data_IF_864079615073
#
_entry.id   IF_864079615073
#
_cell.length_a   1.000
_cell.length_b   1.000
_cell.length_c   1.000
_cell.angle_alpha   90.00
_cell.angle_beta   90.00
_cell.angle_gamma   90.00
#
_symmetry.space_group_name_H-M   'P 1'
#
loop_
_entity.id
_entity.type
_entity.pdbx_description
1 polymer ?
#
# COMPACT_ATOMS: atom_id res chain seq x y z
N UNK A 1 -8.74 -26.38 -12.24
CA UNK A 1 -7.30 -25.72 -11.32
C UNK A 1 -7.35 -24.37 -12.26
N UNK A 2 -7.58 -23.14 -11.56
CA UNK A 2 -7.02 -22.20 -11.79
C UNK A 2 -5.66 -21.36 -11.01
N UNK A 3 -4.61 -21.11 -12.05
CA UNK A 3 -3.16 -21.01 -11.04
C UNK A 3 -2.95 -19.85 -10.88
N UNK A 4 -3.56 -19.56 -9.64
CA UNK A 4 -3.54 -18.27 -8.75
C UNK A 4 -2.12 -17.96 -9.28
N UNK A 5 -1.57 -16.85 -10.14
CA UNK A 5 -0.96 -15.84 -10.56
C UNK A 5 0.07 -15.65 -8.99
N UNK A 6 1.62 -15.97 -8.79
CA UNK A 6 2.24 -15.67 -7.63
C UNK A 6 2.35 -14.47 -8.10
N UNK A 7 2.54 -13.89 -6.70
CA UNK A 7 2.86 -12.14 -6.69
C UNK A 7 4.16 -11.79 -6.52
N UNK A 8 4.56 -10.69 -7.62
CA UNK A 8 5.86 -10.63 -8.15
C UNK A 8 6.46 -9.22 -7.26
N UNK A 9 7.59 -9.08 -7.19
CA UNK A 9 8.46 -7.88 -6.98
C UNK A 9 9.16 -7.67 -8.12
N UNK A 10 9.62 -6.34 -7.96
CA UNK A 10 10.44 -5.60 -9.24
C UNK A 10 11.88 -5.93 -8.87
N UNK A 11 12.76 -5.94 -9.60
CA UNK A 11 14.01 -6.61 -9.31
C UNK A 11 14.40 -5.40 -8.87
N UNK A 12 14.41 -4.09 -9.36
CA UNK A 12 14.80 -2.84 -8.17
C UNK A 12 14.82 -2.83 -7.07
N UNK A 13 13.61 -3.68 -6.14
CA UNK A 13 13.88 -4.20 -5.10
C UNK A 13 15.62 -5.09 -4.61
N UNK A 14 15.83 -5.56 -5.41
CA UNK A 14 16.99 -6.59 -5.33
C UNK A 14 18.56 -5.92 -5.16
N UNK A 15 18.67 -4.09 -5.73
CA UNK A 15 19.73 -3.19 -5.78
C UNK A 15 20.87 -3.57 -4.31
N UNK A 16 21.53 -3.78 -4.75
CA UNK A 16 23.10 -4.28 -3.91
C UNK A 16 22.75 -5.76 -3.05
N UNK A 17 22.08 -6.30 -3.58
CA UNK A 17 21.39 -7.35 -3.01
C UNK A 17 22.92 -8.40 -3.27
N UNK A 18 23.24 -8.86 -4.11
CA UNK A 18 24.78 -9.06 -4.92
C UNK A 18 26.24 -8.36 -4.05
N UNK A 19 26.23 -7.13 -4.03
CA UNK A 19 26.87 -6.55 -3.32
C UNK A 19 27.07 -6.85 -1.81
N UNK A 20 25.92 -7.01 -1.47
CA UNK A 20 25.75 -7.30 0.03
C UNK A 20 26.31 -8.76 0.40
N UNK A 21 25.76 -10.03 -0.59
CA UNK A 21 25.99 -10.95 -0.58
C UNK A 21 27.99 -11.12 -0.55
N UNK A 22 28.48 -10.86 -1.30
CA UNK A 22 29.75 -10.67 -1.69
C UNK A 22 30.32 -10.01 -0.56
N UNK A 23 30.44 -8.81 -0.51
CA UNK A 23 30.28 -8.39 1.07
C UNK A 23 30.73 -9.04 2.20
N UNK A 24 29.62 -10.15 2.56
CA UNK A 24 29.35 -10.53 3.66
C UNK A 24 29.93 -12.08 3.51
N UNK A 25 31.23 -12.39 2.28
CA UNK A 25 31.81 -13.26 2.38
C UNK A 25 31.05 -14.57 1.97
N UNK A 26 30.44 -14.43 1.08
CA UNK A 26 29.18 -15.93 0.30
C UNK A 26 29.36 -15.70 -1.76
N UNK A 27 29.17 -16.78 -1.99
CA UNK A 27 28.83 -16.47 -3.45
C UNK A 27 27.59 -16.08 -3.85
N UNK A 28 27.37 -14.57 -4.16
CA UNK A 28 26.05 -15.01 -4.41
C UNK A 28 26.06 -15.89 -5.79
N UNK A 29 26.22 -16.26 -6.38
CA UNK A 29 25.26 -17.51 -7.65
C UNK A 29 25.67 -18.70 -6.96
N UNK A 30 25.71 -19.19 -5.95
CA UNK A 30 25.54 -19.97 -4.83
C UNK A 30 23.98 -19.66 -4.22
N UNK A 31 23.63 -18.88 -3.92
CA UNK A 31 22.40 -18.21 -3.31
C UNK A 31 21.37 -18.05 -4.41
N UNK A 32 21.44 -17.69 -5.77
CA UNK A 32 20.34 -17.47 -6.58
C UNK A 32 20.35 -18.67 -7.03
N UNK A 33 21.51 -19.88 -7.59
CA UNK A 33 20.83 -20.68 -8.01
C UNK A 33 20.22 -21.74 -7.32
N UNK A 34 19.70 -21.82 -5.79
CA UNK A 34 18.98 -22.21 -5.19
C UNK A 34 17.36 -21.76 -5.43
N UNK A 35 17.53 -20.58 -6.02
CA UNK A 35 15.91 -20.51 -6.31
C UNK A 35 15.44 -20.18 -8.14
N UNK A 36 16.89 -20.62 -8.57
CA UNK A 36 17.18 -21.09 -10.30
C UNK A 36 16.83 -18.92 -10.88
N UNK A 37 17.38 -18.14 -9.98
CA UNK A 37 17.45 -16.71 -10.55
C UNK A 37 19.05 -16.90 -11.33
N UNK A 38 19.17 -16.54 -12.61
CA UNK A 38 20.05 -16.07 -12.75
C UNK A 38 20.81 -14.55 -12.64
N UNK A 39 21.90 -14.40 -12.04
CA UNK A 39 22.51 -12.83 -11.55
C UNK A 39 22.19 -12.00 -13.29
N UNK A 40 21.79 -12.18 -13.88
CA UNK A 40 21.82 -10.85 -15.23
C UNK A 40 20.09 -10.74 -14.96
N UNK A 41 19.50 -11.44 -14.39
CA UNK A 41 17.70 -11.13 -14.16
C UNK A 41 17.90 -10.01 -13.28
N UNK A 42 18.87 -9.92 -11.98
CA UNK A 42 18.97 -8.89 -11.07
C UNK A 42 19.34 -7.64 -12.20
N UNK A 43 19.97 -7.38 -12.85
CA UNK A 43 20.68 -6.26 -13.46
C UNK A 43 19.81 -5.69 -14.08
N UNK A 44 18.20 -5.87 -14.45
CA UNK A 44 17.44 -5.77 -15.45
C UNK A 44 16.35 -5.13 -14.34
N UNK A 45 16.40 -3.52 -13.75
CA UNK A 45 15.37 -3.26 -13.04
C UNK A 45 14.03 -3.17 -13.68
N UNK A 46 13.64 -3.51 -14.63
CA UNK A 46 12.40 -3.37 -15.17
C UNK A 46 11.58 -4.88 -14.97
N UNK A 47 12.41 -5.87 -14.89
CA UNK A 47 12.03 -6.96 -15.00
C UNK A 47 11.73 -7.66 -13.14
N UNK A 48 10.14 -8.07 -13.29
CA UNK A 48 9.97 -8.97 -12.04
C UNK A 48 10.38 -10.80 -11.44
N UNK A 49 10.53 -10.63 -10.33
CA UNK A 49 10.86 -12.08 -9.37
C UNK A 49 9.47 -12.45 -8.89
N UNK A 50 9.15 -13.78 -8.45
CA UNK A 50 8.04 -13.36 -7.23
C UNK A 50 8.30 -13.14 -5.98
N UNK A 51 7.60 -13.11 -4.95
CA UNK A 51 7.89 -11.87 -4.05
C UNK A 51 8.48 -13.62 -3.08
N UNK A 52 7.74 -15.13 -3.11
CA UNK A 52 8.67 -16.04 -2.61
C UNK A 52 10.01 -16.14 -2.95
N UNK A 53 10.21 -15.91 -3.67
CA UNK A 53 11.59 -15.91 -4.36
C UNK A 53 12.84 -15.09 -4.04
N UNK A 54 12.19 -13.49 -3.69
CA UNK A 54 13.10 -12.82 -3.50
C UNK A 54 13.19 -13.09 -1.91
N UNK A 55 12.04 -13.54 -0.92
CA UNK A 55 12.16 -13.97 0.37
C UNK A 55 12.88 -14.70 0.62
N UNK A 56 12.62 -15.80 -0.20
CA UNK A 56 14.04 -16.92 -0.43
C UNK A 56 15.30 -16.42 -0.14
N UNK A 57 15.28 -15.72 -1.16
CA UNK A 57 17.18 -15.31 -1.35
C UNK A 57 17.56 -14.66 0.07
N UNK A 58 16.49 -13.80 0.64
CA UNK A 58 16.91 -12.85 1.74
C UNK A 58 17.37 -13.96 2.92
N UNK A 59 16.73 -15.07 3.36
CA UNK A 59 16.39 -15.81 3.94
C UNK A 59 17.61 -16.81 3.78
N UNK A 60 18.50 -17.36 2.92
CA UNK A 60 19.21 -18.45 2.08
C UNK A 60 20.39 -17.11 2.65
N UNK A 61 20.33 -15.86 1.92
CA UNK A 61 21.77 -15.10 2.34
C UNK A 61 21.80 -14.98 3.77
N UNK A 62 20.56 -14.68 4.63
CA UNK A 62 20.93 -14.62 6.08
C UNK A 62 21.98 -15.91 6.35
N UNK A 63 21.12 -17.22 5.76
CA UNK A 63 22.05 -18.77 6.51
C UNK A 63 23.48 -18.53 5.87
N UNK A 64 23.73 -18.24 4.97
CA UNK A 64 25.15 -19.06 4.18
C UNK A 64 26.25 -17.75 4.74
N UNK A 65 25.36 -16.39 4.96
CA UNK A 65 26.79 -15.35 5.57
C UNK A 65 26.96 -15.56 7.18
N UNK A 66 25.76 -16.19 7.50
CA UNK A 66 26.11 -16.13 8.97
C UNK A 66 25.36 -14.51 9.82
N UNK A 67 25.40 -13.91 8.75
CA UNK A 67 24.30 -12.32 9.10
C UNK A 67 23.01 -12.81 9.50
N UNK A 68 22.52 -12.88 10.76
CA UNK A 68 21.29 -13.03 11.06
C UNK A 68 20.16 -11.58 10.88
N UNK A 69 20.89 -10.72 10.85
CA UNK A 69 20.11 -9.38 10.74
C UNK A 69 20.49 -9.01 8.91
N UNK A 70 20.76 -9.97 7.69
CA UNK A 70 20.84 -9.64 6.80
C UNK A 70 20.26 -8.86 6.24
N UNK A 71 18.96 -8.98 6.08
CA UNK A 71 17.85 -8.68 5.51
C UNK A 71 17.79 -7.06 5.90
N UNK A 72 17.71 -6.59 7.19
CA UNK A 72 18.20 -5.34 7.74
C UNK A 72 19.47 -4.84 7.56
N UNK A 73 20.05 -5.15 7.45
CA UNK A 73 21.85 -4.37 6.44
C UNK A 73 21.53 -3.86 5.43
N UNK A 74 21.20 -4.69 4.67
CA UNK A 74 20.36 -4.52 3.20
C UNK A 74 19.59 -3.58 2.88
N UNK A 75 18.44 -3.14 4.08
CA UNK A 75 17.38 -1.71 3.77
C UNK A 75 18.51 -0.94 4.37
N UNK A 76 18.92 -0.63 5.29
CA UNK A 76 19.88 0.03 5.65
C UNK A 76 20.83 0.73 4.59
N UNK A 77 21.02 -0.33 4.27
CA UNK A 77 22.33 0.13 3.49
C UNK A 77 21.41 0.71 1.67
N UNK A 78 20.42 0.29 1.52
CA UNK A 78 19.30 0.62 0.36
C UNK A 78 19.49 2.18 -0.26
N UNK A 79 19.33 2.42 -1.15
CA UNK A 79 19.41 3.61 -1.86
C UNK A 79 17.48 3.81 -1.84
N UNK A 80 16.50 4.37 -1.37
CA UNK A 80 15.40 4.25 -1.89
C UNK A 80 15.18 4.61 -3.10
N UNK A 81 15.84 5.51 -3.93
CA UNK A 81 15.90 6.31 -4.98
C UNK A 81 16.08 5.10 -6.23
N UNK A 82 16.36 3.51 -6.22
CA UNK A 82 16.88 2.50 -6.92
C UNK A 82 15.27 2.11 -7.21
N UNK A 83 14.48 2.08 -6.53
CA UNK A 83 12.61 1.60 -6.86
C UNK A 83 12.11 2.65 -7.69
N UNK A 84 13.06 3.94 -8.04
CA UNK A 84 12.11 4.82 -9.21
C UNK A 84 11.26 5.95 -9.06
N UNK A 85 10.48 5.71 -9.72
CA UNK A 85 9.33 6.74 -10.00
C UNK A 85 8.76 6.63 -8.56
N UNK A 86 8.16 5.42 -7.81
CA UNK A 86 7.39 5.30 -6.18
C UNK A 86 8.13 6.60 -5.51
N UNK A 87 9.35 6.28 -5.24
CA UNK A 87 10.49 7.07 -4.83
C UNK A 87 10.62 8.94 -4.95
N UNK A 88 10.45 9.07 -5.84
CA UNK A 88 10.14 10.29 -6.39
C UNK A 88 8.98 11.12 -6.18
N UNK A 89 7.36 10.26 -6.51
CA UNK A 89 6.51 10.87 -6.02
C UNK A 89 6.32 10.92 -4.76
N UNK A 90 7.38 10.28 -3.66
CA UNK A 90 6.95 9.81 -1.83
C UNK A 90 7.84 11.18 -1.67
N UNK A 91 9.09 11.78 -2.20
CA UNK A 91 10.08 12.62 -1.57
C UNK A 91 9.43 14.42 -2.25
N UNK A 92 8.76 14.17 -2.90
CA UNK A 92 7.99 15.40 -3.56
C UNK A 92 6.44 15.51 -3.10
N UNK A 93 6.33 14.62 -2.15
CA UNK A 93 5.10 14.52 -1.64
C UNK A 93 5.11 16.26 -0.54
N UNK A 94 3.72 16.61 -0.61
CA UNK A 94 3.65 17.85 0.63
C UNK A 94 3.88 17.64 1.87
N UNK A 95 3.46 16.50 2.08
CA UNK A 95 3.54 16.22 3.63
C UNK A 95 3.83 14.78 3.93
N UNK A 96 4.18 14.17 5.31
CA UNK A 96 4.71 12.81 5.45
C UNK A 96 2.81 12.17 5.08
N UNK A 97 2.17 12.39 5.39
CA UNK A 97 0.91 11.98 5.67
C UNK A 97 0.65 11.30 3.81
N UNK A 98 0.30 12.55 3.27
CA UNK A 98 0.06 12.55 1.45
C UNK A 98 1.58 11.83 1.00
N UNK A 99 2.80 11.63 1.60
CA UNK A 99 3.38 10.78 0.99
C UNK A 99 3.18 9.02 1.67
N UNK A 100 3.07 9.00 2.83
CA UNK A 100 2.55 7.33 3.26
C UNK A 100 1.18 6.95 2.03
N UNK A 101 0.16 8.10 1.85
CA UNK A 101 -0.77 7.45 1.01
C UNK A 101 -0.40 7.16 -0.43
N UNK A 102 0.80 7.53 -0.90
CA UNK A 102 0.95 7.73 -2.43
C UNK A 102 1.80 5.92 -2.11
N UNK A 103 2.59 5.73 -1.14
CA UNK A 103 3.19 4.63 -0.91
C UNK A 103 2.18 3.49 -1.11
N UNK A 104 0.67 3.93 -0.41
CA UNK A 104 -0.47 2.86 -0.30
C UNK A 104 -0.75 2.81 -1.95
N UNK A 105 -1.31 4.11 -2.10
CA UNK A 105 -1.55 3.79 -3.54
C UNK A 105 -0.74 3.29 -4.86
N UNK A 106 0.41 3.14 -4.84
CA UNK A 106 1.71 2.49 -5.80
C UNK A 106 2.43 1.68 -5.23
N UNK A 107 2.44 1.17 -4.32
CA UNK A 107 3.62 -0.19 -4.00
C UNK A 107 3.02 -1.30 -4.87
N UNK A 108 1.71 -1.59 -4.97
CA UNK A 108 1.37 -2.73 -5.58
C UNK A 108 1.63 -2.86 -7.04
N UNK A 109 2.46 -1.42 -7.82
CA UNK A 109 3.11 -2.09 -9.00
C UNK A 109 4.83 -2.24 -8.89
N UNK A 110 5.21 -2.55 -7.91
CA UNK A 110 6.55 -2.53 -7.43
C UNK A 110 6.47 -3.78 -6.49
N UNK A 111 5.83 -4.26 -6.00
CA UNK A 111 5.34 -5.06 -4.18
C UNK A 111 4.09 -5.94 -4.56
N UNK A 112 3.50 -6.79 -5.72
CA UNK A 112 2.20 -7.02 -5.41
C UNK A 112 1.55 -8.05 -4.18
N UNK A 113 2.79 -8.23 -3.32
CA UNK A 113 2.12 -8.80 -2.18
C UNK A 113 2.49 -8.11 -1.14
N UNK A 114 2.73 -6.97 -1.10
CA UNK A 114 2.96 -5.77 0.08
C UNK A 114 1.84 -4.71 0.10
N UNK A 115 1.84 -4.80 1.34
CA UNK A 115 0.18 -3.57 1.66
C UNK A 115 0.40 -2.75 2.42
N UNK A 116 0.38 -1.46 2.45
CA UNK A 116 0.61 -0.54 3.80
C UNK A 116 -0.56 0.20 3.96
N UNK A 117 -0.98 0.29 4.88
CA UNK A 117 -2.08 1.55 5.34
C UNK A 117 -1.33 2.13 6.76
N UNK A 118 -2.33 2.88 7.35
CA UNK A 118 -2.55 3.69 8.23
C UNK A 118 -3.09 3.75 9.30
N UNK A 119 -3.23 3.56 10.64
CA UNK A 119 -4.27 3.75 11.76
C UNK A 119 -3.54 4.51 12.79
N UNK A 120 -4.67 5.53 13.18
CA UNK A 120 -4.06 6.60 14.07
C UNK A 120 -5.39 6.74 15.48
N UNK A 121 -4.12 6.13 16.77
CA UNK A 121 -4.96 6.35 17.93
C UNK A 121 -4.42 6.67 18.95
N UNK A 122 -5.46 8.05 18.97
CA UNK A 122 -4.74 9.60 20.19
C UNK A 122 -3.74 10.11 19.32
N UNK A 123 -2.40 9.95 20.63
CA UNK A 123 -1.19 10.54 19.51
C UNK A 123 0.22 9.85 18.69
N UNK A 124 -0.66 8.57 18.96
CA UNK A 124 0.45 7.48 17.92
C UNK A 124 -0.32 7.35 16.36
N UNK A 125 0.62 7.50 15.34
CA UNK A 125 0.26 7.01 14.42
C UNK A 125 0.81 5.59 13.99
N UNK A 126 0.63 4.42 13.16
CA UNK A 126 1.13 3.33 13.27
C UNK A 126 0.95 3.04 11.58
N UNK A 127 2.53 2.89 10.60
CA UNK A 127 2.52 2.88 9.59
C UNK A 127 2.40 1.69 9.25
N UNK A 128 1.37 0.83 9.01
CA UNK A 128 1.45 -0.61 8.55
C UNK A 128 2.43 -0.80 7.55
N UNK A 129 3.00 -2.37 7.23
CA UNK A 129 3.54 -3.10 6.42
C UNK A 129 3.10 -4.04 6.35
N UNK A 130 2.34 -4.85 5.62
CA UNK A 130 1.87 -6.31 5.46
C UNK A 130 2.28 -7.19 4.24
N UNK A 131 3.24 -8.01 4.36
CA UNK A 131 3.30 -9.14 3.28
C UNK A 131 2.13 -10.07 3.25
N UNK A 132 1.60 -10.61 2.13
CA UNK A 132 0.96 -11.72 2.27
C UNK A 132 0.77 -12.54 0.78
N UNK A 133 0.52 -13.79 0.79
CA UNK A 133 0.44 -14.62 -0.16
C UNK A 133 2.01 -15.42 -0.83
N UNK A 134 2.90 -15.05 -0.03
CA UNK A 134 3.67 -15.33 0.11
C UNK A 134 4.38 -17.17 0.20
N UNK A 135 3.60 -17.85 0.37
CA UNK A 135 3.73 -19.12 1.29
C UNK A 135 5.03 -19.41 1.64
N UNK A 136 5.39 -18.39 2.69
CA UNK A 136 6.74 -18.73 3.22
C UNK A 136 5.90 -18.20 4.74
N UNK A 137 6.06 -19.10 5.74
CA UNK A 137 5.09 -18.40 7.05
C UNK A 137 6.00 -17.26 7.99
N UNK A 138 7.09 -17.16 7.74
CA UNK A 138 7.49 -16.00 8.22
C UNK A 138 8.55 -15.23 7.45
N UNK A 139 8.54 -14.56 6.41
CA UNK A 139 9.80 -13.77 5.74
C UNK A 139 10.47 -12.89 6.55
N UNK A 140 11.34 -13.04 7.94
CA UNK A 140 11.64 -12.03 8.67
C UNK A 140 12.54 -11.43 8.10
N UNK A 141 13.59 -11.42 7.07
CA UNK A 141 14.56 -11.16 6.33
C UNK A 141 13.84 -9.98 5.57
N UNK A 142 13.21 -10.14 4.79
CA UNK A 142 12.08 -9.55 3.83
C UNK A 142 11.02 -8.18 4.65
N UNK A 143 10.53 -8.56 5.49
CA UNK A 143 10.06 -7.65 6.67
C UNK A 143 10.83 -6.98 7.65
N UNK A 144 11.94 -7.26 7.87
CA UNK A 144 13.32 -5.91 8.07
C UNK A 144 13.66 -5.15 7.21
N UNK A 145 13.73 -5.63 5.86
CA UNK A 145 14.88 -5.05 4.78
C UNK A 145 13.33 -3.78 4.38
N UNK A 146 12.41 -4.46 4.45
CA UNK A 146 11.43 -3.30 3.96
C UNK A 146 10.81 -2.22 5.41
N UNK A 147 11.02 -2.33 6.46
CA UNK A 147 11.16 -1.54 7.51
C UNK A 147 11.88 -0.54 7.15
N UNK A 148 13.61 -0.79 7.06
CA UNK A 148 14.25 -0.10 6.87
C UNK A 148 14.79 0.50 5.60
N UNK A 149 13.94 0.17 4.39
CA UNK A 149 13.80 1.24 3.64
C UNK A 149 12.85 2.61 4.09
N UNK A 150 11.62 1.66 4.44
CA UNK A 150 10.85 3.36 4.91
C UNK A 150 11.61 4.15 5.79
N UNK A 151 12.09 3.53 6.76
CA UNK A 151 12.88 4.34 7.70
C UNK A 151 13.52 5.40 6.95
N UNK A 152 14.45 5.03 6.13
CA UNK A 152 15.59 5.26 4.99
C UNK A 152 15.19 6.40 4.17
N UNK A 153 13.65 5.85 3.66
CA UNK A 153 12.84 7.07 3.06
C UNK A 153 12.05 8.16 3.40
N UNK A 154 11.66 8.13 4.91
CA UNK A 154 11.61 9.26 5.70
C UNK A 154 12.75 9.74 5.98
N UNK A 155 13.84 9.33 6.74
CA UNK A 155 15.05 10.09 6.73
C UNK A 155 15.20 11.29 5.46
N UNK A 156 15.17 10.92 4.48
CA UNK A 156 15.48 11.16 2.89
C UNK A 156 14.20 12.82 3.07
N UNK A 157 13.01 12.07 3.46
CA UNK A 157 12.07 13.41 3.20
C UNK A 157 12.12 14.38 4.58
N UNK A 158 13.06 14.26 5.63
CA UNK A 158 12.66 15.12 7.24
C UNK A 158 13.94 15.15 7.81
N UNK A 159 15.09 14.88 7.27
CA UNK A 159 16.47 14.50 7.53
C UNK A 159 16.40 13.49 8.17
N UNK A 160 18.29 12.98 8.37
CA UNK A 160 18.67 11.89 8.21
C UNK A 160 18.59 11.23 9.73
N UNK A 161 18.74 12.40 10.95
CA UNK A 161 18.52 12.08 12.41
C UNK A 161 17.12 11.89 12.91
N UNK A 162 15.96 11.93 11.91
CA UNK A 162 14.62 11.33 12.17
C UNK A 162 14.31 9.85 13.00
N UNK A 163 14.18 9.74 13.77
CA UNK A 163 13.44 8.20 14.31
C UNK A 163 12.35 8.00 14.50
N UNK A 164 11.22 6.53 14.93
CA UNK A 164 9.69 6.90 14.82
C UNK A 164 10.30 6.44 16.68
N UNK A 165 8.96 6.54 17.20
CA UNK A 165 8.67 6.11 18.73
C UNK A 165 8.93 5.31 19.07
N UNK A 166 8.84 4.03 18.48
CA UNK A 166 8.87 2.40 17.94
C UNK A 166 9.14 2.02 16.82
N UNK A 167 9.64 0.29 16.75
CA UNK A 167 9.35 0.00 15.67
C UNK A 167 8.55 -1.65 16.18
N UNK A 168 7.31 -1.90 15.75
CA UNK A 168 6.75 -3.22 15.79
C UNK A 168 7.00 -4.43 14.54
N UNK A 169 7.56 -5.50 15.06
CA UNK A 169 7.60 -6.88 13.91
C UNK A 169 6.73 -8.20 14.20
N UNK A 170 6.61 -7.91 13.42
CA UNK A 170 5.31 -9.71 13.49
C UNK A 170 5.74 -10.59 14.05
N UNK A 171 6.98 -10.74 13.48
CA UNK A 171 7.98 -12.14 14.09
C UNK A 171 8.04 -11.79 15.39
N UNK A 172 9.02 -13.11 15.76
CA UNK A 172 9.31 -13.37 16.97
C UNK A 172 10.56 -12.55 17.20
N UNK A 173 11.14 -12.50 18.56
CA UNK A 173 12.45 -11.56 18.61
C UNK A 173 13.28 -12.59 18.18
N UNK A 174 14.53 -12.39 17.87
CA UNK A 174 15.61 -12.93 17.55
C UNK A 174 16.62 -12.53 18.32
N UNK A 175 17.44 -13.72 18.78
CA UNK A 175 18.40 -13.53 20.26
C UNK A 175 19.27 -12.45 20.80
N UNK A 176 19.21 -11.65 19.49
CA UNK A 176 20.32 -10.40 19.97
C UNK A 176 19.37 -8.85 18.66
N UNK A 177 18.72 -8.22 19.56
CA UNK A 177 18.18 -6.93 19.17
C UNK A 177 19.38 -5.69 18.65
N UNK A 178 20.18 -5.60 19.33
CA UNK A 178 21.06 -4.63 19.44
C UNK A 178 21.46 -4.20 18.03
N UNK A 179 21.42 -4.85 16.89
CA UNK A 179 21.73 -4.21 15.65
C UNK A 179 20.14 -3.35 15.25
N UNK A 180 18.98 -3.89 15.43
CA UNK A 180 17.91 -3.58 15.26
C UNK A 180 17.67 -1.94 16.17
N UNK A 181 17.98 -2.30 17.15
CA UNK A 181 18.17 -0.71 18.03
C UNK A 181 18.78 0.46 16.96
N UNK A 182 19.68 -0.64 16.71
CA UNK A 182 21.23 0.86 16.21
C UNK A 182 20.67 1.20 15.22
N UNK A 183 20.16 0.50 14.08
CA UNK A 183 19.44 0.83 12.71
C UNK A 183 18.32 2.25 12.95
N UNK A 184 17.92 2.08 13.73
CA UNK A 184 15.63 2.41 14.08
C UNK A 184 16.03 3.28 15.09
N UNK A 185 17.26 3.36 15.76
CA UNK A 185 17.70 4.76 17.12
C UNK A 185 16.20 4.81 17.65
N UNK A 186 15.15 3.51 17.69
CA UNK A 186 14.28 3.68 18.69
C UNK A 186 14.30 2.30 19.24
N UNK A 187 13.06 2.27 20.21
CA UNK A 187 12.59 0.88 20.55
C UNK A 187 11.89 0.05 19.74
N UNK A 188 12.77 -1.29 19.60
CA UNK A 188 12.00 -2.22 18.59
C UNK A 188 11.37 -3.63 19.31
N UNK A 189 9.89 -3.81 18.65
CA UNK A 189 9.17 -4.46 19.73
C UNK A 189 8.96 -5.68 18.56
N UNK A 190 8.63 -7.35 19.12
CA UNK A 190 8.14 -8.47 18.29
C UNK A 190 6.88 -8.81 18.91
N UNK A 191 6.87 -9.91 17.95
CA UNK A 191 5.17 -10.59 18.30
C UNK A 191 3.60 -9.76 17.79
N UNK A 192 3.94 -8.95 17.20
CA UNK A 192 2.80 -8.32 16.84
C UNK A 192 1.90 -8.76 15.53
N UNK A 193 0.74 -7.78 15.81
CA UNK A 193 0.20 -8.78 14.70
C UNK A 193 0.62 -7.89 13.17
N UNK A 194 1.06 -6.55 12.99
CA UNK A 194 1.55 -6.28 11.77
C UNK A 194 3.13 -5.98 12.05
N UNK A 195 3.86 -5.76 11.10
CA UNK A 195 4.94 -4.45 10.81
C UNK A 195 4.67 -3.06 11.10
N UNK A 196 5.40 -2.20 11.84
CA UNK A 196 5.05 -0.79 11.80
C UNK A 196 6.24 -0.31 12.70
N UNK A 197 6.59 1.04 11.66
CA UNK A 197 6.56 2.27 12.26
C UNK A 197 5.88 3.27 12.60
N UNK A 198 6.22 3.41 14.14
CA UNK A 198 4.83 3.90 15.50
C UNK A 198 5.10 5.15 15.33
N UNK A 199 4.81 6.14 14.75
CA UNK A 199 5.00 7.63 14.33
C UNK A 199 4.12 8.76 15.59
N UNK A 200 4.34 10.07 15.98
CA UNK A 200 3.51 11.09 16.69
C UNK A 200 2.32 10.96 16.13
N UNK A 201 1.51 11.61 15.78
CA UNK A 201 0.15 11.87 14.99
C UNK A 201 0.75 13.38 14.38
N UNK A 202 0.85 13.72 15.09
CA UNK A 202 1.30 15.59 14.42
C UNK A 202 2.30 15.48 13.51
N UNK A 203 3.32 14.14 13.24
CA UNK A 203 4.63 14.21 12.32
C UNK A 203 3.64 13.70 10.95
N UNK A 204 2.41 13.13 10.79
CA UNK A 204 2.07 13.10 9.49
C UNK A 204 1.88 14.77 8.58
N UNK A 205 1.55 15.90 9.56
CA UNK A 205 1.36 16.75 8.79
C UNK A 205 2.60 17.76 8.92
N UNK A 206 3.36 16.38 8.78
CA UNK A 206 5.32 17.59 8.88
C UNK A 206 5.59 17.78 7.40
N UNK A 207 5.87 19.04 6.88
CA UNK A 207 6.04 19.26 5.61
C UNK A 207 7.29 18.43 5.30
N UNK A 208 7.21 18.18 3.99
CA UNK A 208 8.60 17.82 3.17
C UNK A 208 9.44 18.75 2.42
N UNK A 209 10.40 19.61 3.00
CA UNK A 209 11.05 20.66 2.96
C UNK A 209 11.71 21.18 1.68
N UNK A 210 12.23 19.58 1.53
CA UNK A 210 12.81 19.57 -0.56
C UNK A 210 11.90 19.66 -1.74
N UNK A 211 10.34 19.22 -1.31
CA UNK A 211 9.58 18.79 -1.75
C UNK A 211 8.69 20.05 -3.11
N UNK A 212 9.37 19.55 -4.44
CA UNK A 212 9.06 19.85 -5.91
C UNK A 212 7.46 19.91 -6.09
N UNK A 213 6.53 20.35 -5.98
CA UNK A 213 5.16 20.45 -5.93
C UNK A 213 5.11 20.10 -7.44
N UNK A 214 5.41 20.94 -8.65
CA UNK A 214 5.55 20.79 -10.14
C UNK A 214 6.09 19.16 -10.75
N UNK A 215 7.15 18.50 -9.80
CA UNK A 215 8.05 17.35 -9.73
C UNK A 215 6.78 16.29 -9.56
N UNK A 216 5.97 16.55 -8.39
CA UNK A 216 5.03 16.12 -7.70
C UNK A 216 3.65 15.85 -8.29
N UNK A 217 3.28 16.88 -9.16
CA UNK A 217 1.91 16.79 -10.09
C UNK A 217 2.43 15.61 -11.69
N UNK A 218 3.73 16.23 -11.70
CA UNK A 218 4.01 15.15 -12.66
C UNK A 218 4.30 13.65 -12.40
N UNK A 219 4.86 13.21 -11.97
CA UNK A 219 4.76 12.45 -11.23
C UNK A 219 3.47 11.47 -11.02
N UNK A 220 2.32 12.09 -9.92
CA UNK A 220 1.23 11.75 -9.90
C UNK A 220 0.62 11.39 -11.63
N UNK A 221 0.51 12.16 -12.46
CA UNK A 221 0.08 12.21 -13.96
C UNK A 221 0.73 11.05 -14.50
N UNK A 222 2.07 10.21 -14.26
CA UNK A 222 2.65 9.57 -14.65
C UNK A 222 1.59 8.53 -13.97
N UNK A 223 2.04 7.89 -13.08
CA UNK A 223 1.19 6.99 -12.05
C UNK A 223 -0.43 6.82 -12.80
N UNK A 224 -0.82 7.60 -12.51
CA UNK A 224 -2.55 7.48 -12.81
C UNK A 224 -1.95 7.59 -14.39
N UNK A 225 -1.37 7.42 -15.47
CA UNK A 225 -1.35 7.23 -16.57
C UNK A 225 -1.08 5.03 -16.64
N UNK A 226 -0.36 4.97 -16.14
CA UNK A 226 0.24 3.81 -15.78
C UNK A 226 -0.84 2.85 -15.50
N UNK A 227 -1.80 3.57 -13.96
CA UNK A 227 -2.34 2.63 -13.93
C UNK A 227 -3.60 2.08 -14.57
N UNK A 228 -4.18 3.73 -15.66
CA UNK A 228 -4.84 3.60 -16.34
C UNK A 228 -4.44 2.61 -17.82
N UNK A 229 -3.61 2.35 -18.06
CA UNK A 229 -2.89 1.68 -19.08
C UNK A 229 -3.10 -0.37 -18.50
N UNK A 230 -2.59 0.16 -17.24
CA UNK A 230 -2.29 -1.28 -16.50
C UNK A 230 -3.62 -2.04 -17.22
N UNK A 231 -3.75 -3.27 -17.98
CA UNK A 231 -4.51 -4.34 -17.72
C UNK A 231 -4.93 -4.57 -16.00
N UNK A 232 -6.87 -4.35 -16.01
CA UNK A 232 -7.30 -4.24 -14.82
C UNK A 232 -6.90 -5.50 -14.07
N UNK A 233 -6.18 -5.67 -12.83
CA UNK A 233 -5.82 -6.92 -12.21
C UNK A 233 -7.23 -7.68 -12.18
N UNK A 234 -6.60 -9.46 -13.06
CA UNK A 234 -8.06 -9.71 -13.14
C UNK A 234 -8.47 -10.71 -11.66
N UNK A 235 -8.01 -10.21 -10.82
CA UNK A 235 -8.61 -10.52 -9.17
C UNK A 235 -9.74 -10.47 -9.19
N UNK A 236 -10.57 -11.36 -8.32
CA UNK A 236 -11.98 -11.32 -8.55
C UNK A 236 -12.50 -9.89 -8.13
N UNK A 237 -12.49 -9.59 -6.83
CA UNK A 237 -13.01 -8.20 -6.10
C UNK A 237 -12.48 -7.11 -6.98
N UNK A 238 -11.62 -6.43 -7.35
CA UNK A 238 -12.08 -5.17 -8.30
C UNK A 238 -12.48 -5.59 -9.65
N UNK A 239 -12.42 -6.82 -10.20
CA UNK A 239 -13.43 -6.87 -11.10
C UNK A 239 -14.78 -6.94 -10.97
N UNK A 240 -15.42 -7.71 -9.48
CA UNK A 240 -16.44 -7.21 -9.40
C UNK A 240 -17.14 -5.89 -8.77
N UNK A 241 -15.83 -4.99 -8.72
CA UNK A 241 -16.22 -3.52 -8.23
C UNK A 241 -16.25 -2.62 -9.69
N UNK A 242 -15.67 -3.38 -10.55
CA UNK A 242 -15.81 -2.50 -11.75
C UNK A 242 -17.72 -2.94 -12.92
N UNK A 243 -17.38 -4.36 -12.49
CA UNK A 243 -18.85 -4.69 -12.84
C UNK A 243 -20.16 -4.29 -12.21
N UNK A 244 -19.88 -3.94 -10.47
CA UNK A 244 -20.87 -3.00 -9.69
C UNK A 244 -20.85 -1.48 -10.55
N UNK A 245 -20.02 -0.88 -10.39
CA UNK A 245 -19.52 0.57 -10.70
C UNK A 245 -20.76 0.73 -12.41
N UNK A 246 -20.38 0.10 -13.31
CA UNK A 246 -20.89 0.15 -14.37
C UNK A 246 -22.69 -0.49 -14.41
N UNK A 247 -22.84 -1.64 -13.44
CA UNK A 247 -24.17 -1.91 -13.52
C UNK A 247 -25.08 -0.58 -12.60
N UNK A 248 -23.97 -0.08 -11.71
CA UNK A 248 -25.07 1.04 -11.07
C UNK A 248 -25.57 1.99 -12.15
N UNK A 249 -24.55 2.58 -13.28
CA UNK A 249 -24.83 3.51 -14.69
C UNK A 249 -26.00 3.01 -15.23
N UNK A 250 -26.34 1.35 -15.37
CA UNK A 250 -27.21 0.82 -15.86
C UNK A 250 -28.77 0.79 -14.83
N UNK A 251 -28.57 1.15 -13.81
CA UNK A 251 -29.20 1.22 -12.81
C UNK A 251 -30.16 0.26 -12.12
N UNK A 252 -29.23 -0.95 -12.18
CA UNK A 252 -29.90 -2.09 -11.45
C UNK A 252 -28.44 -2.50 -10.82
N UNK A 253 -27.77 -2.43 -10.49
CA UNK A 253 -26.51 -3.35 -9.72
C UNK A 253 -26.48 -4.35 -8.67
N UNK A 254 -27.23 -5.23 -9.65
CA UNK A 254 -27.96 -6.89 -8.29
C UNK A 254 -26.54 -7.68 -8.60
N UNK A 255 -26.88 -9.47 -7.80
CA UNK A 255 -25.52 -9.85 -8.14
C UNK A 255 -25.89 -11.00 -9.89
N UNK A 256 -26.89 -10.58 -10.07
CA UNK A 256 -27.11 -11.83 -11.76
C UNK A 256 -26.74 -10.89 -12.60
N UNK A 257 -26.87 -9.69 -12.70
CA UNK A 257 -26.06 -8.58 -13.39
C UNK A 257 -24.72 -8.66 -13.25
N UNK A 258 -24.69 -8.50 -12.89
CA UNK A 258 -22.51 -8.55 -12.24
C UNK A 258 -22.13 -9.76 -12.75
N UNK A 259 -22.64 -11.01 -12.25
CA UNK A 259 -22.45 -12.19 -12.70
C UNK A 259 -22.08 -12.42 -14.15
N UNK A 260 -23.65 -11.92 -14.77
CA UNK A 260 -23.02 -11.60 -16.26
C UNK A 260 -22.51 -10.72 -17.20
N UNK A 261 -21.79 -10.48 -16.55
CA UNK A 261 -20.86 -8.62 -16.95
C UNK A 261 -19.90 -9.55 -16.76
N UNK A 262 -19.78 -10.45 -15.45
CA UNK A 262 -18.41 -11.15 -15.54
C UNK A 262 -18.19 -12.12 -16.28
N UNK A 263 -19.02 -12.73 -16.99
CA UNK A 263 -19.01 -14.11 -17.69
C UNK A 263 -18.99 -15.40 -16.75
N UNK A 264 -19.51 -14.96 -15.89
CA UNK A 264 -19.33 -16.24 -14.64
C UNK A 264 -20.97 -16.78 -13.94
N UNK A 265 -21.15 -17.81 -13.46
CA UNK A 265 -22.49 -17.90 -12.76
C UNK A 265 -22.60 -16.99 -11.10
N UNK A 266 -23.86 -16.48 -10.76
CA UNK A 266 -24.17 -16.19 -9.19
C UNK A 266 -23.32 -17.47 -8.18
N UNK A 267 -23.85 -18.21 -8.26
CA UNK A 267 -22.97 -19.62 -7.51
C UNK A 267 -21.05 -19.09 -7.36
N UNK A 268 -20.97 -19.53 -8.48
CA UNK A 268 -19.29 -19.23 -8.83
C UNK A 268 -18.60 -17.73 -8.27
N UNK A 269 -19.47 -16.69 -8.49
CA UNK A 269 -18.95 -15.60 -8.09
C UNK A 269 -19.55 -15.21 -6.62
N UNK A 270 -20.44 -15.67 -5.66
CA UNK A 270 -20.33 -15.84 -4.44
C UNK A 270 -19.37 -16.65 -3.70
N UNK A 271 -19.10 -17.96 -4.40
CA UNK A 271 -17.43 -18.37 -3.85
C UNK A 271 -16.54 -17.99 -3.60
N UNK A 272 -16.30 -17.80 -5.19
CA UNK A 272 -14.98 -16.42 -5.00
C UNK A 272 -15.31 -14.93 -4.24
N UNK A 273 -16.16 -14.75 -3.77
CA UNK A 273 -16.24 -13.51 -2.78
C UNK A 273 -16.04 -14.16 -1.32
N UNK A 274 -16.58 -15.27 -0.73
CA UNK A 274 -16.44 -16.19 0.18
C UNK A 274 -14.92 -16.29 0.51
N UNK A 275 -13.96 -16.93 -0.57
CA UNK A 275 -12.66 -16.90 -0.42
C UNK A 275 -11.93 -15.80 -0.77
N UNK A 276 -12.76 -14.89 -0.02
CA UNK A 276 -11.87 -13.39 -0.39
C UNK A 276 -12.56 -12.76 1.27
N UNK A 277 -13.00 -13.85 1.83
CA UNK A 277 -13.78 -13.33 3.44
C UNK A 277 -14.76 -12.17 3.06
N UNK A 278 -15.14 -11.92 2.07
CA UNK A 278 -16.20 -11.21 1.77
C UNK A 278 -17.70 -11.67 0.72
N UNK A 279 -18.52 -10.62 0.43
CA UNK A 279 -20.14 -11.00 0.13
C UNK A 279 -20.51 -9.77 -0.87
N UNK A 280 -21.07 -10.02 -1.98
CA UNK A 280 -21.19 -9.06 -2.98
C UNK A 280 -22.23 -7.50 -1.93
N UNK A 281 -22.85 -7.74 -0.90
CA UNK A 281 -23.43 -6.84 0.12
C UNK A 281 -22.19 -5.80 0.26
N UNK A 282 -21.23 -6.56 1.00
CA UNK A 282 -20.33 -5.81 1.57
C UNK A 282 -19.38 -5.12 0.61
N UNK A 283 -19.11 -5.65 -0.76
CA UNK A 283 -18.39 -5.17 -2.27
C UNK A 283 -19.16 -4.11 -2.40
N UNK A 284 -20.67 -4.29 -2.43
CA UNK A 284 -21.63 -3.30 -3.36
C UNK A 284 -21.63 -2.01 -1.88
N UNK A 285 -21.34 -2.16 -0.75
CA UNK A 285 -21.82 -0.99 0.06
C UNK A 285 -20.49 -0.45 -0.04
N UNK A 286 -19.42 -0.72 -0.19
CA UNK A 286 -17.83 -0.24 -0.11
C UNK A 286 -17.80 0.52 -1.70
N UNK A 287 -18.29 -0.35 -2.65
CA UNK A 287 -18.32 0.74 -4.06
C UNK A 287 -19.11 1.54 -3.58
N UNK A 288 -20.07 1.91 -3.76
CA UNK A 288 -21.48 2.94 -3.12
C UNK A 288 -20.40 3.87 -2.13
N UNK A 289 -19.94 3.40 -1.35
CA UNK A 289 -19.41 4.99 -0.37
C UNK A 289 -18.18 5.36 -0.80
N UNK A 290 -17.18 4.75 -1.67
CA UNK A 290 -16.04 5.38 -2.09
C UNK A 290 -16.66 6.56 -3.70
N UNK A 291 -17.98 6.00 -4.52
CA UNK A 291 -18.48 7.12 -5.20
C UNK A 291 -19.44 8.21 -4.50
N UNK A 292 -20.37 7.74 -3.66
CA UNK A 292 -20.69 8.70 -2.62
C UNK A 292 -19.69 9.90 -2.16
N UNK A 293 -18.80 9.59 -1.41
CA UNK A 293 -17.41 10.26 -1.18
C UNK A 293 -17.30 11.48 -2.26
N UNK A 294 -16.91 10.43 -3.04
CA UNK A 294 -16.23 11.35 -4.30
C UNK A 294 -17.15 12.45 -4.64
N UNK A 295 -18.78 11.98 -5.54
CA UNK A 295 -19.78 12.71 -5.51
C UNK A 295 -20.22 14.16 -4.52
N UNK A 296 -19.87 13.99 -3.34
CA UNK A 296 -20.22 14.33 -2.14
C UNK A 296 -19.31 16.15 -2.40
N UNK A 297 -18.20 15.52 -3.12
CA UNK A 297 -16.78 16.63 -2.77
C UNK A 297 -17.66 18.05 -3.85
N UNK A 298 -18.32 17.34 -5.38
CA UNK A 298 -18.82 18.40 -6.37
C UNK A 298 -19.92 18.78 -5.60
N UNK A 299 -20.32 20.14 -5.22
CA UNK A 299 -21.52 20.86 -4.75
C UNK A 299 -22.20 21.19 -5.90
N UNK A 300 -22.13 20.94 -6.97
CA UNK A 300 -23.10 20.76 -7.92
C UNK A 300 -23.68 19.36 -8.13
N UNK A 301 -23.57 18.50 -7.70
CA UNK A 301 -24.06 17.40 -7.80
C UNK A 301 -25.60 17.48 -6.31
N UNK A 302 -26.90 17.29 -6.61
CA UNK A 302 -27.81 17.24 -5.71
C UNK A 302 -27.91 15.56 -5.25
N UNK A 303 -28.24 15.81 -3.84
CA UNK A 303 -28.50 14.23 -3.35
C UNK A 303 -29.50 13.38 -3.62
N UNK A 304 -30.19 14.18 -4.93
CA UNK A 304 -31.22 12.99 -5.43
C UNK A 304 -30.05 12.62 -6.73
N UNK A 305 -29.49 12.99 -7.62
CA UNK A 305 -28.37 12.99 -8.63
C UNK A 305 -27.24 11.95 -7.81
N UNK A 306 -26.98 12.06 -7.15
CA UNK A 306 -26.01 11.16 -6.09
C UNK A 306 -26.75 9.94 -6.13
N UNK A 307 -27.43 10.01 -5.64
CA UNK A 307 -28.53 8.59 -5.09
C UNK A 307 -28.82 8.11 -6.14
N UNK A 308 -29.05 8.71 -7.32
CA UNK A 308 -29.30 8.00 -8.26
C UNK A 308 -28.41 7.25 -9.18
N UNK A 309 -27.21 8.21 -9.65
CA UNK A 309 -26.15 7.46 -9.99
C UNK A 309 -25.43 6.29 -9.10
N UNK A 310 -26.06 6.07 -7.90
CA UNK A 310 -25.47 4.80 -6.99
C UNK A 310 -26.66 3.89 -7.05
N UNK A 311 -27.47 3.93 -7.86
CA UNK A 311 -28.08 3.15 -8.03
C UNK A 311 -29.50 2.81 -6.99
N UNK A 312 -29.38 3.82 -6.30
CA UNK A 312 -30.92 3.60 -5.35
C UNK A 312 -31.93 4.52 -6.27
N UNK A 313 -33.51 3.88 -6.05
CA UNK A 313 -34.85 4.57 -6.01
C UNK A 313 -35.09 5.41 -5.72
N UNK A 314 -34.57 6.00 -4.11
CA UNK A 314 -34.89 7.07 -3.31
C UNK A 314 -33.52 7.92 -2.37
N UNK A 315 -33.66 9.09 -2.61
CA UNK A 315 -32.80 10.09 -1.65
C UNK A 315 -32.66 9.90 -0.35
N UNK A 316 -33.78 9.14 0.47
CA UNK A 316 -34.08 8.32 1.90
C UNK A 316 -33.20 6.85 1.76
N UNK A 317 -33.33 6.30 0.84
CA UNK A 317 -32.37 5.06 1.01
C UNK A 317 -30.98 5.18 1.14
N UNK A 318 -30.48 6.31 0.34
CA UNK A 318 -29.40 6.33 0.08
C UNK A 318 -28.77 7.35 1.35
N UNK A 319 -28.99 7.70 1.93
CA UNK A 319 -29.07 9.10 3.04
C UNK A 319 -28.96 7.70 4.35
N UNK A 320 -29.79 6.58 4.66
CA UNK A 320 -30.26 5.91 5.37
C UNK A 320 -28.21 4.84 5.25
N UNK A 321 -28.49 4.38 4.30
CA UNK A 321 -26.99 3.64 3.40
C UNK A 321 -25.45 4.66 3.82
N UNK A 322 -26.06 5.60 3.75
CA UNK A 322 -24.19 6.36 3.56
C UNK A 322 -24.23 7.51 5.33
N UNK A 323 -25.70 7.22 6.10
CA UNK A 323 -25.29 7.30 7.99
C UNK A 323 -24.80 6.14 8.31
N UNK A 324 -25.12 4.67 7.63
CA UNK A 324 -24.61 3.98 7.92
C UNK A 324 -23.25 3.41 7.70
N UNK A 325 -22.61 3.87 6.92
CA UNK A 325 -21.13 3.74 6.49
C UNK A 325 -20.46 4.90 7.02
N UNK A 326 -20.85 5.70 7.50
CA UNK A 326 -19.91 6.99 8.12
C UNK A 326 -20.05 7.44 9.12
N UNK A 327 -21.51 7.02 9.22
CA UNK A 327 -21.38 8.23 11.05
C UNK A 327 -22.62 9.32 10.55
N UNK A 328 -22.30 9.87 9.47
CA UNK A 328 -22.85 10.92 9.33
C UNK A 328 -23.97 10.69 7.88
N UNK A 329 -25.02 11.97 7.84
CA UNK A 329 -26.27 12.10 6.63
C UNK A 329 -25.01 12.78 6.16
N UNK A 330 -25.78 12.50 4.39
CA UNK A 330 -24.68 12.95 3.38
C UNK A 330 -24.32 14.75 3.18
N UNK A 331 -25.45 15.27 4.06
CA UNK A 331 -25.75 16.76 3.82
C UNK A 331 -25.23 17.02 5.10
N UNK A 332 -24.88 16.43 6.22
CA UNK A 332 -24.14 16.76 7.47
C UNK A 332 -22.33 16.80 7.01
N UNK A 333 -21.65 15.61 6.34
CA UNK A 333 -20.51 15.18 5.79
C UNK A 333 -19.92 16.38 4.55
N UNK A 334 -21.27 16.98 3.63
CA UNK A 334 -21.10 17.98 2.59
C UNK A 334 -20.51 19.35 3.42
N UNK A 335 -21.37 19.40 4.73
CA UNK A 335 -20.94 20.73 5.67
C UNK A 335 -19.68 21.06 6.10
N UNK A 336 -19.47 19.72 6.40
CA UNK A 336 -18.31 19.47 7.39
C UNK A 336 -17.12 19.08 6.43
N UNK A 337 -17.20 18.58 5.20
CA UNK A 337 -15.73 18.80 4.66
C UNK A 337 -15.62 20.35 4.02
N UNK A 338 -16.93 21.07 3.85
CA UNK A 338 -17.04 22.45 3.74
C UNK A 338 -16.19 23.89 4.78
N UNK A 339 -16.50 23.38 5.77
CA UNK A 339 -15.79 23.89 7.06
C UNK A 339 -13.74 23.71 6.78
N UNK A 340 -13.82 22.49 6.53
CA UNK A 340 -12.31 22.16 6.16
C UNK A 340 -12.12 22.95 5.22
N UNK A 341 -12.20 23.07 4.21
CA UNK A 341 -11.93 23.32 2.81
C UNK A 341 -11.54 25.24 3.29
N UNK A 342 -12.54 25.45 3.88
CA UNK A 342 -12.77 27.50 4.32
C UNK A 342 -11.51 27.55 4.99
N UNK A 343 -11.61 27.05 6.22
CA UNK A 343 -10.46 26.59 7.16
C UNK A 343 -9.35 26.86 6.50
N UNK A 344 -8.26 26.01 5.73
CA UNK A 344 -7.59 25.83 4.98
C UNK A 344 -7.42 26.93 4.30
N UNK A 345 -7.77 27.82 3.37
CA UNK A 345 -8.06 28.93 2.64
C UNK A 345 -7.66 30.42 3.38
N UNK A 346 -8.66 30.03 4.57
CA UNK A 346 -8.18 31.31 5.81
C UNK A 346 -6.80 31.60 5.99
N UNK A 347 -6.40 30.04 6.51
CA UNK A 347 -5.09 29.82 7.16
C UNK A 347 -3.97 30.57 5.89
N UNK A 348 -4.34 29.92 4.77
CA UNK A 348 -3.51 30.56 3.28
C UNK A 348 -3.40 32.09 3.05
N UNK A 349 -4.63 32.30 3.48
CA UNK A 349 -4.78 34.18 2.79
C UNK A 349 -4.08 35.18 4.10
N UNK A 350 -3.86 34.48 5.35
CA UNK A 350 -3.61 34.83 6.34
C UNK A 350 -1.68 35.13 6.76
N UNK A 351 -1.04 33.98 5.97
CA UNK A 351 0.21 33.89 5.92
C UNK A 351 0.79 34.25 4.32
#
# INVERSE_FOLDING_TARGET
MGTSMKPMISVAAASGLVEAITAAGADPDQVLRTFQVHPSVLSNTEKFIPCSVFAGILEEAARVTGDHCFGLHLGERFNPKNIGPLTYVVLNSPTVAVADDQVARYLKLYNQAATVSRTVEGERAYLQYVLRDLGIESPRQQNEYSLAIRLNTIRMMVGSQWKPLEVQFAHQAPAQISEHQRVFGAPVLFGYQTNNLVVETKFLQHQVPAADQRLYEIMQRYFQQIIDEMPEDPGVLPSVRRAIAESMRDGDPNLRRVAKKMATSRRTLQRQMKEHATNFRSVMDDTRRRFALSYLRDRRNSLAEIAFLLGYSESAAFTRAFKRWTGLTPLAYRRQAAHVATHAKSVAANS
#
